data_IF_443572633749
#
_entry.id   IF_443572633749
#
_cell.length_a   1.000
_cell.length_b   1.000
_cell.length_c   1.000
_cell.angle_alpha   90.00
_cell.angle_beta   90.00
_cell.angle_gamma   90.00
#
_symmetry.space_group_name_H-M   'P 1'
#
loop_
_entity.id
_entity.type
_entity.pdbx_description
1 polymer ?
#
# COMPACT_ATOMS: atom_id res chain seq x y z
N UNK A 1 -22.75 -5.71 -15.85
CA UNK A 1 -21.23 -5.21 -16.01
C UNK A 1 -20.29 -5.52 -15.10
N UNK A 2 -19.56 -6.71 -14.87
CA UNK A 2 -19.11 -7.08 -13.52
C UNK A 2 -17.89 -6.71 -13.10
N UNK A 3 -17.23 -5.90 -14.22
CA UNK A 3 -15.83 -5.24 -13.86
C UNK A 3 -16.19 -3.85 -12.68
N UNK A 4 -17.02 -3.30 -12.96
CA UNK A 4 -17.74 -2.45 -12.41
C UNK A 4 -17.65 -2.56 -10.56
N UNK A 5 -18.05 -4.06 -10.17
CA UNK A 5 -18.69 -4.18 -8.76
C UNK A 5 -17.25 -4.73 -8.53
N UNK A 6 -16.29 -4.99 -8.98
CA UNK A 6 -15.04 -5.81 -8.79
C UNK A 6 -14.12 -4.11 -8.26
N UNK A 7 -14.09 -3.27 -9.27
CA UNK A 7 -13.36 -2.01 -9.01
C UNK A 7 -14.12 -1.10 -7.33
N UNK A 8 -15.47 -1.24 -7.32
CA UNK A 8 -15.71 -0.38 -6.11
C UNK A 8 -15.43 -1.21 -4.87
N UNK A 9 -15.42 -2.82 -4.90
CA UNK A 9 -14.99 -3.34 -4.02
C UNK A 9 -13.64 -3.17 -3.52
N UNK A 10 -13.05 -3.03 -4.78
CA UNK A 10 -11.72 -3.08 -4.52
C UNK A 10 -10.73 -1.46 -3.92
N UNK A 11 -11.43 -0.45 -4.61
CA UNK A 11 -11.64 1.06 -3.55
C UNK A 11 -11.99 0.93 -2.33
N UNK A 12 -13.23 0.25 -1.81
CA UNK A 12 -13.82 -0.17 -0.42
C UNK A 12 -12.29 -0.41 0.22
N UNK A 13 -11.65 -1.62 -0.16
CA UNK A 13 -11.01 -1.97 0.45
C UNK A 13 -9.70 -1.26 0.74
N UNK A 14 -9.50 -0.14 -0.66
CA UNK A 14 -8.37 0.50 -0.23
C UNK A 14 -8.66 1.71 0.33
N UNK A 15 -9.61 2.52 0.73
CA UNK A 15 -9.91 2.94 1.58
C UNK A 15 -9.92 3.15 2.82
N UNK A 16 -10.51 1.20 3.18
CA UNK A 16 -10.78 0.74 4.65
C UNK A 16 -9.48 0.79 5.05
N UNK A 17 -8.59 0.15 4.47
CA UNK A 17 -6.93 0.19 4.54
C UNK A 17 -6.43 1.56 4.79
N UNK A 18 -6.66 2.80 4.48
CA UNK A 18 -6.25 3.72 4.81
C UNK A 18 -6.85 4.59 5.88
N UNK A 19 -7.73 3.83 6.13
CA UNK A 19 -8.74 5.27 7.46
C UNK A 19 -8.06 4.30 8.74
N UNK A 20 -7.97 2.55 8.61
CA UNK A 20 -7.33 1.75 9.61
C UNK A 20 -5.99 2.34 9.78
N UNK A 21 -4.84 2.74 8.63
CA UNK A 21 -3.86 2.41 8.88
C UNK A 21 -3.70 4.59 9.49
N UNK A 22 -4.20 5.16 9.05
CA UNK A 22 -4.84 6.63 9.84
C UNK A 22 -5.05 6.48 11.05
N UNK A 23 -5.58 5.72 11.54
CA UNK A 23 -5.95 5.75 12.83
C UNK A 23 -5.23 4.46 13.71
N UNK A 24 -4.51 4.00 13.45
CA UNK A 24 -3.28 3.14 13.95
C UNK A 24 -2.23 3.78 14.37
N UNK A 25 -1.67 4.82 13.09
CA UNK A 25 -0.50 5.40 13.29
C UNK A 25 -0.76 6.97 14.34
N UNK A 26 -2.01 7.35 14.52
CA UNK A 26 -2.46 8.29 15.27
C UNK A 26 -1.97 8.15 16.82
N UNK A 27 -3.02 6.53 17.28
CA UNK A 27 -3.10 5.45 18.88
C UNK A 27 -1.87 5.13 18.55
N UNK A 28 -1.33 4.30 18.06
CA UNK A 28 0.05 3.38 18.56
C UNK A 28 1.28 4.26 19.00
N UNK A 29 1.24 5.86 18.98
CA UNK A 29 2.64 6.07 19.63
C UNK A 29 2.16 6.51 21.02
N UNK A 30 1.24 7.26 21.34
CA UNK A 30 0.45 7.24 22.86
C UNK A 30 -0.06 6.11 23.45
N UNK A 31 -0.45 5.21 22.76
CA UNK A 31 -0.45 3.44 23.48
C UNK A 31 0.60 3.15 23.62
N UNK A 32 2.11 3.46 22.84
CA UNK A 32 3.41 2.35 23.22
C UNK A 32 3.76 2.94 24.65
N UNK A 33 3.42 4.51 24.16
CA UNK A 33 4.56 5.26 25.62
C UNK A 33 3.60 5.18 26.48
N UNK A 34 2.18 4.87 26.85
CA UNK A 34 1.49 4.96 28.41
C UNK A 34 1.35 3.53 28.35
N UNK A 35 1.51 2.48 27.69
CA UNK A 35 1.22 1.11 28.30
C UNK A 35 2.48 0.05 27.60
N UNK A 36 3.25 0.67 27.09
CA UNK A 36 4.26 -0.32 26.16
C UNK A 36 3.90 -1.30 25.39
N UNK A 37 5.09 -1.88 24.47
CA UNK A 37 4.73 -2.15 23.14
C UNK A 37 3.94 -3.30 23.34
N UNK A 38 3.84 -4.59 23.90
CA UNK A 38 3.33 -5.76 24.55
C UNK A 38 1.94 -5.94 23.77
N UNK A 39 1.41 -4.68 24.55
CA UNK A 39 -0.11 -4.74 25.38
C UNK A 39 -0.67 -3.92 23.55
N UNK A 40 0.33 -2.86 22.78
CA UNK A 40 -0.43 -2.84 20.99
C UNK A 40 -0.21 -3.60 20.40
N UNK A 41 0.79 -5.25 20.81
CA UNK A 41 0.61 -5.68 20.16
C UNK A 41 -0.41 -6.78 19.81
N UNK A 42 -0.96 -6.61 21.22
CA UNK A 42 -2.04 -7.58 21.86
C UNK A 42 -3.20 -7.21 20.88
N UNK A 43 -3.36 -5.88 21.35
CA UNK A 43 -4.68 -5.35 20.48
C UNK A 43 -4.98 -5.45 19.10
N UNK A 44 -3.84 -5.24 18.54
CA UNK A 44 -3.46 -5.08 16.93
C UNK A 44 -4.03 -6.69 16.60
N UNK A 45 -3.37 -7.82 17.37
CA UNK A 45 -3.86 -9.20 17.39
C UNK A 45 -5.05 -9.34 16.99
N UNK A 46 -5.97 -8.78 17.70
CA UNK A 46 -7.67 -8.90 17.48
C UNK A 46 -7.91 -8.73 16.36
N UNK A 47 -7.54 -7.67 15.37
CA UNK A 47 -7.77 -7.04 14.42
C UNK A 47 -7.87 -8.65 13.19
N UNK A 48 -6.50 -9.14 12.85
CA UNK A 48 -6.70 -10.37 12.02
C UNK A 48 -6.93 -11.33 13.15
N UNK A 49 -7.62 -11.66 13.98
CA UNK A 49 -8.51 -12.41 14.29
C UNK A 49 -9.95 -12.58 13.99
N UNK A 50 -10.40 -10.93 13.76
CA UNK A 50 -11.57 -10.94 13.81
C UNK A 50 -11.74 -11.01 12.64
N UNK A 51 -10.62 -11.01 11.52
CA UNK A 51 -11.05 -10.91 9.98
C UNK A 51 -11.46 -13.18 9.66
N UNK A 52 -10.21 -13.74 10.81
CA UNK A 52 -10.41 -14.99 10.66
C UNK A 52 -11.83 -15.63 11.04
N UNK A 53 -12.31 -14.99 12.09
CA UNK A 53 -13.70 -15.09 12.34
C UNK A 53 -14.45 -14.85 11.35
N UNK A 54 -14.27 -13.63 10.34
CA UNK A 54 -15.49 -13.07 9.33
C UNK A 54 -15.29 -14.23 8.03
N UNK A 55 -14.25 -15.01 7.95
CA UNK A 55 -13.54 -15.58 7.02
C UNK A 55 -14.75 -16.86 6.80
N UNK A 56 -15.17 -17.34 7.90
CA UNK A 56 -15.56 -18.63 8.03
C UNK A 56 -17.43 -18.24 7.36
N UNK A 57 -17.01 -17.29 7.68
CA UNK A 57 -19.24 -16.49 7.57
C UNK A 57 -19.15 -16.38 6.03
N UNK A 58 -18.18 -16.70 5.20
CA UNK A 58 -17.76 -15.96 3.93
C UNK A 58 -18.42 -17.36 3.13
N UNK A 59 -19.63 -17.57 2.36
CA UNK A 59 -20.20 -18.38 1.59
C UNK A 59 -19.26 -18.17 0.32
N UNK A 60 -18.93 -19.47 -0.01
CA UNK A 60 -17.88 -19.42 -1.09
C UNK A 60 -18.87 -20.33 -2.39
N UNK A 61 -19.11 -19.31 -2.81
CA UNK A 61 -20.10 -19.88 -4.70
C UNK A 61 -18.81 -20.58 -5.49
N UNK A 62 -19.05 -21.71 -5.99
CA UNK A 62 -18.81 -23.10 -6.42
C UNK A 62 -18.30 -21.92 -7.95
N UNK A 63 -17.04 -21.75 -8.09
CA UNK A 63 -16.93 -21.12 -9.67
C UNK A 63 -17.56 -22.28 -10.94
N UNK A 64 -18.36 -21.42 -11.36
CA UNK A 64 -19.49 -21.88 -12.15
C UNK A 64 -18.69 -22.49 -13.20
N UNK A 65 -16.74 -22.21 -13.33
CA UNK A 65 -16.24 -22.71 -14.54
C UNK A 65 -15.17 -23.74 -13.89
N UNK A 66 -15.46 -25.15 -13.05
CA UNK A 66 -14.63 -26.27 -12.25
C UNK A 66 -14.49 -26.91 -13.46
N UNK A 67 -13.35 -26.39 -14.63
CA UNK A 67 -12.49 -27.22 -15.24
C UNK A 67 -12.14 -28.07 -15.09
N UNK A 68 -12.28 -29.44 -15.68
CA UNK A 68 -11.93 -30.89 -15.12
C UNK A 68 -10.82 -30.92 -14.48
N UNK A 69 -10.74 -31.15 -12.65
CA UNK A 69 -9.39 -31.11 -11.92
C UNK A 69 -8.18 -31.26 -12.87
N UNK A 70 -7.86 -30.46 -12.97
CA UNK A 70 -6.24 -30.56 -13.41
C UNK A 70 -5.25 -30.75 -11.89
N UNK A 71 -4.45 -31.53 -12.19
CA UNK A 71 -3.59 -31.77 -11.03
C UNK A 71 -3.16 -30.76 -10.43
N UNK A 72 -2.37 -30.25 -8.83
CA UNK A 72 -2.19 -29.16 -8.43
C UNK A 72 -0.52 -28.78 -9.63
N UNK A 73 0.05 -29.74 -9.85
CA UNK A 73 0.81 -29.63 -10.40
C UNK A 73 0.91 -28.97 -12.82
N UNK A 74 -0.11 -29.27 -12.56
CA UNK A 74 -0.46 -29.06 -14.10
C UNK A 74 -1.18 -27.61 -14.24
N UNK A 75 -2.02 -27.54 -13.05
CA UNK A 75 -2.61 -25.95 -12.74
C UNK A 75 -1.25 -24.96 -12.84
N UNK A 76 -0.30 -25.42 -11.84
CA UNK A 76 0.67 -24.26 -11.55
C UNK A 76 1.35 -24.32 -13.06
N UNK A 77 1.81 -25.36 -13.70
CA UNK A 77 2.65 -25.22 -14.98
C UNK A 77 1.78 -24.46 -15.97
N UNK A 78 0.30 -24.76 -16.10
CA UNK A 78 -0.35 -23.60 -17.02
C UNK A 78 -0.10 -21.65 -16.21
N UNK A 79 -0.16 -21.56 -15.18
CA UNK A 79 -0.33 -20.33 -14.63
C UNK A 79 0.87 -19.91 -14.92
N UNK A 80 2.12 -20.52 -14.31
CA UNK A 80 3.46 -20.24 -15.01
C UNK A 80 4.39 -19.87 -15.89
N UNK A 81 3.71 -21.03 -17.30
CA UNK A 81 3.43 -19.99 -18.46
C UNK A 81 2.72 -19.17 -18.84
N UNK A 82 1.70 -18.73 -18.31
CA UNK A 82 0.61 -17.75 -18.83
C UNK A 82 1.56 -16.11 -17.69
N UNK A 83 2.19 -17.10 -16.85
CA UNK A 83 3.07 -15.58 -16.15
C UNK A 83 4.05 -15.50 -16.62
N UNK A 84 5.15 -16.31 -17.46
CA UNK A 84 5.92 -16.36 -18.06
C UNK A 84 5.53 -15.14 -19.19
N UNK A 85 4.59 -15.31 -19.83
CA UNK A 85 4.56 -14.83 -21.07
C UNK A 85 3.97 -13.50 -20.70
N UNK A 86 3.33 -13.13 -19.92
CA UNK A 86 2.93 -11.78 -19.78
C UNK A 86 4.31 -11.06 -19.44
N UNK A 87 5.14 -11.93 -18.77
CA UNK A 87 6.36 -11.13 -18.28
C UNK A 87 7.08 -10.56 -19.35
N UNK A 88 7.00 -11.43 -20.62
CA UNK A 88 8.02 -11.16 -21.86
C UNK A 88 7.19 -10.48 -22.33
N UNK A 89 5.97 -9.88 -22.11
CA UNK A 89 5.22 -9.15 -23.10
C UNK A 89 5.80 -7.36 -22.76
N UNK A 90 6.18 -6.74 -24.17
CA UNK A 90 7.08 -5.60 -23.96
C UNK A 90 6.63 -4.71 -23.40
N UNK A 91 5.08 -4.40 -23.05
CA UNK A 91 4.06 -3.41 -22.61
C UNK A 91 4.03 -3.68 -21.02
N UNK A 92 4.09 -5.23 -20.71
CA UNK A 92 4.61 -4.81 -19.24
C UNK A 92 5.96 -4.77 -18.64
N UNK A 93 6.79 -4.98 -19.17
CA UNK A 93 8.23 -5.89 -19.05
C UNK A 93 8.75 -4.67 -18.48
N UNK A 94 8.62 -3.22 -19.50
CA UNK A 94 9.59 -1.83 -19.43
C UNK A 94 8.65 -0.88 -18.13
N UNK A 95 7.36 -1.38 -17.63
CA UNK A 95 6.92 -0.48 -16.53
C UNK A 95 7.50 -1.25 -15.82
N UNK A 96 7.90 -2.82 -15.27
CA UNK A 96 8.67 -3.61 -14.57
C UNK A 96 9.96 -3.42 -13.87
N UNK A 97 10.58 -3.24 -15.34
CA UNK A 97 11.88 -3.28 -14.96
C UNK A 97 11.98 -1.86 -14.32
N UNK A 98 11.42 -0.99 -14.85
CA UNK A 98 10.87 0.43 -14.42
C UNK A 98 11.13 0.89 -13.12
N UNK A 99 10.24 0.26 -12.63
CA UNK A 99 10.04 -0.18 -11.08
C UNK A 99 10.75 -0.72 -10.10
N UNK A 100 11.29 -1.82 -10.38
CA UNK A 100 11.84 -2.75 -10.08
C UNK A 100 13.00 -2.06 -9.70
N UNK A 101 13.79 -1.51 -11.14
CA UNK A 101 14.93 -0.85 -10.98
C UNK A 101 14.99 0.38 -10.05
N UNK A 102 14.10 1.13 -10.00
CA UNK A 102 13.67 2.25 -9.01
C UNK A 102 13.78 1.91 -8.08
N UNK A 103 12.77 0.46 -7.34
CA UNK A 103 12.54 -0.05 -5.78
C UNK A 103 14.06 -0.93 -5.20
N UNK A 104 14.85 -1.03 -6.18
CA UNK A 104 16.30 -1.67 -5.99
C UNK A 104 17.09 -0.42 -5.45
N UNK A 105 17.30 0.73 -5.06
CA UNK A 105 17.68 1.73 -4.80
C UNK A 105 17.33 1.22 -3.47
N UNK A 106 18.58 1.21 -2.13
CA UNK A 106 18.55 0.77 -1.10
C UNK A 106 18.36 2.31 -0.16
N UNK A 107 16.88 1.41 -0.04
CA UNK A 107 16.33 3.01 1.24
C UNK A 107 16.54 3.01 2.50
N UNK A 108 17.43 4.23 1.98
CA UNK A 108 18.21 5.14 3.56
C UNK A 108 16.89 5.45 4.53
N UNK A 109 15.85 5.11 4.53
CA UNK A 109 14.70 5.01 5.67
C UNK A 109 15.22 5.02 7.39
N UNK A 110 15.98 3.72 7.32
CA UNK A 110 16.73 3.65 8.54
C UNK A 110 17.74 3.94 9.26
N UNK A 111 19.18 4.28 8.26
CA UNK A 111 20.02 5.30 7.97
C UNK A 111 19.65 6.80 8.86
N UNK A 112 18.44 7.58 7.91
CA UNK A 112 17.89 8.59 8.22
C UNK A 112 17.03 8.42 9.75
N UNK A 113 16.59 7.51 9.95
CA UNK A 113 15.95 7.41 11.44
C UNK A 113 17.21 7.21 12.28
N UNK A 114 18.04 6.69 12.26
CA UNK A 114 19.31 6.76 12.90
C UNK A 114 19.80 7.98 13.12
N UNK A 115 20.10 8.08 12.40
CA UNK A 115 20.67 10.31 12.19
C UNK A 115 19.60 10.95 13.09
N UNK A 116 18.35 10.91 12.99
CA UNK A 116 17.36 11.82 13.05
C UNK A 116 17.17 11.78 14.75
N UNK A 117 17.28 10.01 15.16
CA UNK A 117 17.10 9.99 16.69
C UNK A 117 18.26 10.24 17.33
N UNK A 118 19.60 9.64 16.74
CA UNK A 118 20.92 9.42 17.40
C UNK A 118 21.91 10.40 17.38
N UNK A 119 21.69 11.44 16.29
CA UNK A 119 22.86 12.83 15.61
C UNK A 119 21.94 13.93 15.89
N UNK A 120 20.48 13.96 15.79
CA UNK A 120 19.53 14.92 15.92
C UNK A 120 18.95 15.72 17.07
N UNK A 121 19.33 14.27 17.71
CA UNK A 121 18.54 13.96 19.38
C UNK A 121 17.06 14.50 19.10
N UNK A 122 16.27 14.36 18.16
CA UNK A 122 14.74 14.74 18.33
C UNK A 122 14.10 13.68 18.71
N UNK A 123 13.04 14.50 19.91
CA UNK A 123 12.37 13.94 21.17
C UNK A 123 11.29 13.03 20.14
N UNK A 124 10.76 11.64 20.86
CA UNK A 124 10.06 10.68 20.14
C UNK A 124 8.41 11.52 19.97
N UNK A 125 7.77 12.73 20.79
CA UNK A 125 7.12 13.53 20.51
C UNK A 125 6.95 13.99 19.45
N UNK A 126 8.10 14.90 19.07
CA UNK A 126 8.61 15.58 17.64
C UNK A 126 7.98 14.74 16.50
N UNK A 127 8.71 13.52 17.07
CA UNK A 127 8.46 12.74 15.48
C UNK A 127 7.35 12.23 15.40
N UNK A 128 6.51 11.74 16.52
CA UNK A 128 5.18 11.45 16.31
C UNK A 128 3.79 12.61 15.79
N UNK A 129 4.54 13.89 16.46
CA UNK A 129 3.82 15.07 15.83
C UNK A 129 4.23 15.00 14.06
N UNK A 130 5.67 15.31 13.63
CA UNK A 130 5.69 14.96 12.50
C UNK A 130 4.97 13.84 11.58
N UNK A 131 4.77 13.11 12.31
CA UNK A 131 4.38 11.60 11.48
C UNK A 131 2.43 12.16 11.29
N UNK A 132 1.80 12.61 12.45
CA UNK A 132 0.23 13.11 12.41
C UNK A 132 0.45 13.75 11.24
N UNK A 133 1.11 14.62 11.30
CA UNK A 133 1.10 15.90 9.64
C UNK A 133 1.54 15.24 8.55
N UNK A 134 1.91 14.04 8.83
CA UNK A 134 2.42 13.31 7.10
C UNK A 134 1.39 12.69 7.29
N UNK A 135 0.53 11.92 8.06
CA UNK A 135 -0.50 11.10 7.60
C UNK A 135 -1.84 11.65 7.14
N UNK A 136 -2.06 13.15 7.97
CA UNK A 136 -3.37 14.04 7.41
C UNK A 136 -2.97 14.87 6.11
N UNK A 137 -1.51 14.89 5.72
CA UNK A 137 -1.02 15.45 4.43
C UNK A 137 -1.57 14.13 3.62
N UNK A 138 -1.20 12.96 4.11
CA UNK A 138 -1.02 11.44 3.10
C UNK A 138 -2.96 11.04 2.76
N UNK A 139 -3.77 11.42 3.77
CA UNK A 139 -5.24 11.54 3.61
C UNK A 139 -5.79 12.47 2.84
N UNK A 140 -5.53 13.59 2.82
CA UNK A 140 -5.74 15.06 1.89
C UNK A 140 -5.21 14.59 0.43
N UNK A 141 -4.03 13.80 0.70
CA UNK A 141 -3.58 13.42 -1.06
C UNK A 141 -3.97 12.43 -1.79
N UNK A 142 -5.03 11.55 -0.84
CA UNK A 142 -5.74 10.82 -1.32
C UNK A 142 -7.19 10.88 -1.82
N UNK A 143 -7.62 11.64 -0.75
CA UNK A 143 -8.73 12.42 -1.41
C UNK A 143 -8.87 13.16 -2.54
N UNK A 144 -7.88 13.93 -2.94
CA UNK A 144 -7.84 14.81 -3.60
C UNK A 144 -7.50 14.22 -4.97
N UNK A 145 -6.92 13.00 -4.90
CA UNK A 145 -6.46 11.60 -5.86
C UNK A 145 -7.80 11.59 -6.34
N UNK A 146 -8.74 10.78 -5.37
CA UNK A 146 -9.85 10.10 -5.48
C UNK A 146 -11.12 10.73 -6.55
N UNK A 147 -11.13 12.38 -5.73
CA UNK A 147 -11.85 13.49 -6.33
C UNK A 147 -11.66 13.75 -7.99
N UNK A 148 -10.65 14.20 -7.81
CA UNK A 148 -9.97 14.98 -9.02
C UNK A 148 -9.37 14.44 -9.96
N UNK A 149 -8.24 13.63 -9.58
CA UNK A 149 -7.60 13.20 -9.93
C UNK A 149 -7.03 11.73 -10.92
N UNK A 150 -8.51 11.07 -10.14
CA UNK A 150 -8.68 9.78 -11.05
C UNK A 150 -8.98 9.60 -11.97
N UNK A 151 -9.47 10.37 -12.46
CA UNK A 151 -10.16 10.67 -13.88
C UNK A 151 -9.38 11.34 -15.12
N UNK A 152 -8.12 11.85 -14.73
CA UNK A 152 -7.35 12.72 -15.27
C UNK A 152 -6.10 11.66 -16.03
N UNK A 153 -5.53 11.17 -17.13
CA UNK A 153 -4.82 10.42 -17.87
C UNK A 153 -3.22 10.38 -17.00
N UNK A 154 -2.66 8.81 -16.70
CA UNK A 154 -1.94 9.05 -15.87
C UNK A 154 -0.52 10.06 -16.74
N UNK A 155 -0.30 9.89 -17.67
CA UNK A 155 0.51 10.48 -18.57
C UNK A 155 0.72 12.27 -17.96
N UNK A 156 -0.25 13.05 -18.08
CA UNK A 156 -0.76 14.34 -17.86
C UNK A 156 0.38 14.36 -15.89
N UNK A 157 -0.66 13.44 -14.96
CA UNK A 157 -0.27 13.28 -13.95
C UNK A 157 1.61 13.71 -13.83
N UNK A 158 2.06 12.21 -14.53
CA UNK A 158 3.82 12.47 -14.59
C UNK A 158 4.48 13.87 -14.75
N UNK A 159 3.94 13.67 -15.97
CA UNK A 159 4.28 15.39 -16.66
C UNK A 159 4.42 16.58 -15.98
N UNK A 160 3.21 16.74 -14.62
CA UNK A 160 3.04 18.01 -14.19
C UNK A 160 3.65 17.84 -12.86
N UNK A 161 4.34 16.26 -12.29
CA UNK A 161 4.70 16.33 -11.06
C UNK A 161 6.20 16.58 -11.44
N UNK A 162 6.63 16.15 -12.67
CA UNK A 162 8.12 15.94 -12.57
C UNK A 162 8.66 17.27 -13.08
N UNK A 163 8.15 18.16 -13.60
CA UNK A 163 8.04 19.50 -13.61
C UNK A 163 8.27 20.12 -12.55
N UNK A 164 7.09 20.25 -11.46
CA UNK A 164 7.01 20.70 -10.32
C UNK A 164 8.17 19.99 -9.21
N UNK A 165 8.97 18.94 -9.59
CA UNK A 165 9.72 18.07 -9.09
C UNK A 165 11.16 18.87 -9.20
N UNK A 166 11.23 19.02 -10.51
CA UNK A 166 12.24 19.59 -11.34
C UNK A 166 12.82 20.71 -10.57
N UNK A 167 11.97 21.86 -10.91
CA UNK A 167 11.46 23.10 -10.16
C UNK A 167 11.93 23.57 -8.82
N UNK A 168 10.80 22.65 -7.97
CA UNK A 168 11.45 22.78 -6.62
C UNK A 168 12.71 21.85 -6.06
N UNK A 169 12.91 20.75 -6.71
CA UNK A 169 14.39 20.30 -6.96
C UNK A 169 15.67 21.51 -7.03
N UNK A 170 15.80 22.53 -8.07
CA UNK A 170 16.21 23.43 -8.38
C UNK A 170 16.53 24.48 -7.40
N UNK A 171 15.42 25.01 -6.42
CA UNK A 171 15.23 25.72 -5.11
C UNK A 171 16.04 25.17 -3.73
N UNK A 172 16.41 23.60 -4.24
CA UNK A 172 16.99 23.27 -2.78
C UNK A 172 18.89 23.06 -3.36
#
# INVERSE_FOLDING_TARGET
APISKAGALQSLCWGARALGAVASAFFAGSLVEEYGAPFVFGVTALFPLMVAGAAFFVREEPAAQAHPSKTMGQQLQLQLGTLWTAIKTREIFLPTAFVFLWQSTPSASNAMFYFTTNQLGFDATFLGRVGFFTSLASLAGVAIYNVKLKEVPLKKIFFWTSITGTLLGLTQ
#
